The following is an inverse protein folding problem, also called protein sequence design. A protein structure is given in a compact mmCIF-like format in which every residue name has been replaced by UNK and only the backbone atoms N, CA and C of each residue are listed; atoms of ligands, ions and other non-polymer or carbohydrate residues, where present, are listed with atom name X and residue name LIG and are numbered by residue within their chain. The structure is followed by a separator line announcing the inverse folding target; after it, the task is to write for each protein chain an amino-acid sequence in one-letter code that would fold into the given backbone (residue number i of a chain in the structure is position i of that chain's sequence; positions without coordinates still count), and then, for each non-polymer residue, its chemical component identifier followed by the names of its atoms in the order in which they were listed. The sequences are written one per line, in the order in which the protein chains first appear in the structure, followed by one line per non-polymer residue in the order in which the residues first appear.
data_IF_211027932856
#
_entry.id   IF_211027932856
#
_cell.length_a   1.000
_cell.length_b   1.000
_cell.length_c   1.000
_cell.angle_alpha   90.00
_cell.angle_beta   90.00
_cell.angle_gamma   90.00
#
_symmetry.space_group_name_H-M   'P 1'
#
loop_
_entity.id
_entity.type
_entity.pdbx_description
1 polymer ?
#
# COMPACT_ATOMS: atom_id res chain seq x y z
N UNK A 1 0.84 17.95 -1.17
CA UNK A 1 2.27 17.22 -0.73
C UNK A 1 3.31 16.34 -1.58
N UNK A 2 4.10 16.00 -1.87
CA UNK A 2 4.75 15.08 -2.61
C UNK A 2 4.26 13.32 -2.47
N UNK A 3 3.75 12.71 -1.19
CA UNK A 3 3.30 11.62 -1.66
C UNK A 3 2.00 11.58 -2.40
N UNK A 4 1.28 12.68 -2.40
CA UNK A 4 -0.23 12.66 -3.23
C UNK A 4 -0.01 12.92 -4.48
N UNK A 5 1.18 13.06 -4.47
CA UNK A 5 1.27 13.49 -6.56
C UNK A 5 1.94 12.04 -7.16
N UNK A 6 2.96 11.44 -5.56
CA UNK A 6 3.48 9.76 -6.18
C UNK A 6 1.86 8.63 -6.35
N UNK A 7 1.04 9.00 -5.62
CA UNK A 7 -0.29 7.76 -5.06
C UNK A 7 -0.86 7.76 -6.77
N UNK A 8 -1.47 9.53 -6.76
CA UNK A 8 -1.78 9.94 -8.24
C UNK A 8 -0.91 9.22 -8.99
N UNK A 9 0.45 9.14 -9.38
CA UNK A 9 1.33 8.55 -10.57
C UNK A 9 1.02 7.22 -10.82
N UNK A 10 1.15 6.53 -9.36
CA UNK A 10 0.92 5.48 -8.95
C UNK A 10 -0.64 4.62 -9.65
N UNK A 11 -1.16 5.15 -9.43
CA UNK A 11 -2.75 4.76 -9.58
C UNK A 11 -3.10 5.14 -10.69
N UNK A 12 -2.63 5.52 -11.90
CA UNK A 12 -2.77 6.20 -12.73
C UNK A 12 -2.25 5.00 -14.03
N UNK A 13 -0.41 5.04 -13.59
CA UNK A 13 0.22 3.82 -14.07
C UNK A 13 -0.35 2.83 -14.09
N UNK A 14 -0.90 2.48 -12.53
CA UNK A 14 -1.59 0.95 -12.79
C UNK A 14 -2.68 0.74 -13.18
N UNK A 15 -3.84 1.53 -13.18
CA UNK A 15 -5.04 1.90 -14.35
C UNK A 15 -4.92 1.28 -15.35
N UNK A 16 -3.95 2.13 -16.25
CA UNK A 16 -3.91 2.20 -17.62
C UNK A 16 -3.19 0.47 -17.85
N UNK A 17 -2.22 0.16 -17.17
CA UNK A 17 -1.53 -0.95 -17.33
C UNK A 17 -2.86 -2.12 -16.87
N UNK A 18 -3.40 -2.36 -16.31
CA UNK A 18 -4.58 -3.03 -16.42
C UNK A 18 -5.56 -3.44 -17.58
N UNK A 19 -5.93 -2.21 -17.98
CA UNK A 19 -6.40 -2.17 -19.50
C UNK A 19 -5.89 -2.96 -20.52
N UNK A 20 -4.95 -3.11 -20.44
CA UNK A 20 -3.70 -4.18 -21.40
C UNK A 20 -3.31 -5.49 -21.06
N UNK A 21 -3.35 -5.80 -19.69
CA UNK A 21 -2.46 -6.84 -18.52
C UNK A 21 -3.10 -6.83 -16.83
N UNK A 22 -3.63 -7.77 -17.38
CA UNK A 22 -4.21 -8.41 -15.98
C UNK A 22 -3.11 -8.38 -15.39
N UNK A 23 -2.59 -7.70 -13.66
CA UNK A 23 -1.55 -8.03 -13.38
C UNK A 23 -1.39 -7.56 -11.84
N UNK A 24 -0.34 -8.24 -11.27
CA UNK A 24 0.15 -7.55 -9.92
C UNK A 24 1.33 -6.94 -9.76
N UNK A 25 1.38 -5.81 -8.82
CA UNK A 25 2.91 -4.83 -9.03
C UNK A 25 2.85 -4.87 -7.68
N UNK A 26 4.26 -4.60 -7.41
CA UNK A 26 4.88 -4.79 -5.81
C UNK A 26 5.84 -3.24 -5.96
N UNK A 27 5.61 -2.15 -4.64
CA UNK A 27 5.60 -0.91 -4.75
C UNK A 27 6.84 -1.11 -3.89
N UNK A 28 7.69 -0.60 -3.87
CA UNK A 28 8.88 -0.95 -3.05
C UNK A 28 9.90 0.78 -2.50
N UNK A 29 9.13 0.86 -1.01
CA UNK A 29 10.06 2.41 -0.55
C UNK A 29 10.74 1.93 0.58
N UNK A 30 11.25 3.28 0.46
CA UNK A 30 12.75 3.48 1.20
C UNK A 30 12.61 3.45 2.66
N UNK A 31 11.50 4.13 3.23
CA UNK A 31 11.08 3.50 4.50
C UNK A 31 9.90 3.17 4.94
N UNK A 32 9.15 2.77 6.55
CA UNK A 32 8.30 2.31 6.84
C UNK A 32 6.98 3.01 6.66
N UNK A 33 7.67 4.34 7.52
CA UNK A 33 6.50 5.73 7.72
C UNK A 33 5.90 6.02 5.82
N UNK A 34 6.91 5.52 4.79
CA UNK A 34 6.56 6.22 3.95
C UNK A 34 5.61 5.75 2.92
N UNK A 35 5.97 4.02 3.20
CA UNK A 35 5.24 3.29 3.00
C UNK A 35 3.54 3.06 3.47
N UNK A 36 3.58 3.58 4.84
CA UNK A 36 1.74 3.31 5.50
C UNK A 36 1.33 4.88 5.02
N UNK A 37 2.02 5.86 4.54
CA UNK A 37 2.09 7.20 3.97
C UNK A 37 1.29 7.49 2.48
N UNK A 38 2.14 6.43 1.85
CA UNK A 38 1.93 6.09 0.73
C UNK A 38 0.53 5.41 0.47
N UNK A 39 0.39 4.61 1.68
CA UNK A 39 -1.08 3.58 1.29
C UNK A 39 -1.97 4.32 1.84
N UNK A 40 -2.00 5.34 3.32
CA UNK A 40 -2.94 6.50 3.40
C UNK A 40 -3.81 7.06 2.10
N UNK A 41 -2.59 7.84 1.54
CA UNK A 41 -2.62 8.53 0.06
C UNK A 41 -3.31 7.81 -1.18
N UNK A 42 -3.05 6.34 -0.80
CA UNK A 42 -3.45 5.51 -2.33
C UNK A 42 -5.03 5.32 -2.00
N UNK A 43 -5.39 5.13 -0.52
CA UNK A 43 -6.45 4.63 -0.41
C UNK A 43 -7.63 6.26 -0.24
N UNK A 44 -7.07 7.09 -0.01
CA UNK A 44 -7.86 8.48 -0.24
C UNK A 44 -8.51 8.48 -1.60
N UNK A 45 -7.51 8.00 -2.46
CA UNK A 45 -7.83 8.16 -4.14
C UNK A 45 -8.69 7.11 -4.22
N UNK A 46 -8.71 6.03 -4.05
CA UNK A 46 -9.44 4.72 -4.51
C UNK A 46 -9.97 3.85 -3.07
N UNK A 47 -10.85 4.59 -2.31
CA UNK A 47 -11.03 3.92 -0.82
C UNK A 47 -11.78 2.16 -1.16
N UNK A 48 -12.26 1.79 -2.52
CA UNK A 48 -12.28 0.55 -2.88
C UNK A 48 -11.23 -0.51 -2.75
N UNK A 49 -9.95 -0.19 -2.77
CA UNK A 49 -8.75 -1.06 -2.60
C UNK A 49 -8.47 -1.39 -1.25
N UNK A 50 -9.01 -0.43 -0.41
CA UNK A 50 -8.71 -1.20 0.99
C UNK A 50 -9.49 -2.21 1.57
N UNK A 51 -9.15 -3.32 1.98
CA UNK A 51 -9.97 -4.64 3.05
C UNK A 51 -9.46 -4.51 4.38
N UNK A 52 -9.85 -4.56 5.03
CA UNK A 52 -9.41 -5.27 6.61
C UNK A 52 -8.67 -6.40 6.34
N UNK A 53 -9.28 -6.95 5.83
CA UNK A 53 -8.37 -8.22 5.59
C UNK A 53 -7.07 -8.46 5.00
N UNK A 54 -6.38 -8.78 5.73
CA UNK A 54 -4.90 -9.21 4.90
C UNK A 54 -4.97 -9.89 3.44
N UNK A 55 -6.01 -11.05 3.45
CA UNK A 55 -6.26 -12.25 2.10
C UNK A 55 -7.11 -11.28 1.14
N UNK A 56 -7.35 -9.81 1.40
CA UNK A 56 -8.90 -9.30 0.83
C UNK A 56 -8.14 -8.29 0.21
N UNK A 57 -8.83 -7.57 -0.53
CA UNK A 57 -8.66 -6.09 -1.30
C UNK A 57 -7.43 -6.19 -2.35
N UNK A 58 -7.55 -4.84 -2.79
CA UNK A 58 -5.95 -4.62 -3.76
C UNK A 58 -4.96 -4.37 -3.81
N UNK A 59 -4.57 -3.48 -2.40
CA UNK A 59 -3.59 -2.65 -2.09
C UNK A 59 -2.96 -3.32 -0.39
N UNK A 60 -1.94 -4.05 0.10
CA UNK A 60 -1.20 -4.31 0.94
C UNK A 60 0.23 -3.95 1.09
N UNK A 61 -0.04 -2.92 2.48
CA UNK A 61 1.64 -2.73 3.24
C UNK A 61 1.83 -4.22 3.85
N UNK A 62 2.98 -4.87 3.56
CA UNK A 62 3.65 -5.64 4.00
C UNK A 62 5.17 -5.22 4.38
N UNK A 63 5.22 -5.25 5.75
CA UNK A 63 6.09 -5.43 6.66
C UNK A 63 6.37 -5.63 7.80
N UNK A 64 7.74 -5.74 8.43
CA UNK A 64 7.46 -6.08 9.79
C UNK A 64 8.28 -5.46 10.74
N UNK A 65 7.18 -4.99 11.26
CA UNK A 65 7.20 -3.76 12.37
C UNK A 65 7.75 -4.40 13.83
N UNK A 66 8.17 -3.25 14.47
CA UNK A 66 9.12 -3.55 15.86
C UNK A 66 8.15 -2.85 16.88
N UNK A 67 8.80 -3.13 17.70
CA UNK A 67 7.89 -2.74 19.17
C UNK A 67 7.93 -0.97 19.25
N UNK A 68 8.82 0.02 18.49
CA UNK A 68 8.76 0.91 19.00
C UNK A 68 7.76 1.26 17.90
N UNK A 69 7.62 0.91 16.59
CA UNK A 69 6.06 1.83 15.89
C UNK A 69 5.37 1.89 16.31
N UNK A 70 4.58 3.71 15.70
CA UNK A 70 3.55 3.89 16.22
C UNK A 70 2.06 2.52 15.50
N UNK A 71 0.92 3.34 16.86
CA UNK A 71 -0.41 2.67 16.28
C UNK A 71 -0.54 2.72 14.54
N UNK A 72 -0.25 3.11 13.51
CA UNK A 72 -0.11 3.36 12.26
C UNK A 72 0.28 2.20 11.32
N UNK A 73 1.56 2.00 12.03
CA UNK A 73 2.17 1.12 11.56
C UNK A 73 2.12 -0.11 11.78
N UNK A 74 1.69 -0.06 13.30
CA UNK A 74 1.22 -1.44 13.50
C UNK A 74 0.21 -2.63 13.37
N UNK A 75 -0.55 -1.85 12.54
CA UNK A 75 -2.13 -2.36 11.57
C UNK A 75 -1.08 -3.07 10.45
N UNK A 76 -0.14 -2.61 9.87
CA UNK A 76 0.69 -3.03 8.49
C UNK A 76 1.41 -4.17 9.32
N UNK A 77 1.17 -4.62 10.58
CA UNK A 77 2.38 -5.63 10.67
C UNK A 77 2.07 -6.63 9.81
N UNK A 78 2.53 -7.99 9.34
CA UNK A 78 2.98 -9.20 8.45
C UNK A 78 3.53 -10.13 8.92
N UNK A 79 2.93 -11.33 9.20
CA UNK A 79 4.23 -12.69 9.61
C UNK A 79 4.62 -13.06 8.33
N UNK A 80 5.89 -13.99 8.63
CA UNK A 80 5.82 -14.51 7.62
C UNK A 80 5.14 -15.59 6.51
N UNK A 81 3.97 -16.07 7.66
CA UNK A 81 3.10 -17.12 7.05
C UNK A 81 2.21 -15.84 6.28
N UNK A 82 1.51 -14.53 6.43
CA UNK A 82 0.98 -13.58 6.32
C UNK A 82 1.61 -12.70 4.71
N UNK A 83 2.77 -13.05 4.81
CA UNK A 83 3.59 -12.33 3.06
C UNK A 83 2.42 -13.36 1.91
#
# INVERSE_FOLDING_TARGET
DRIKLVAQDLVAHFEQRQEVMFGKGMIVAMSRRIATQLYDAVIELKPEWHNEDLKKGVIKVVMTSASADGPEMAKHHTTKEQR
#
